data_IF_972710199961
#
_entry.id   IF_972710199961
#
_cell.length_a   1.000
_cell.length_b   1.000
_cell.length_c   1.000
_cell.angle_alpha   90.00
_cell.angle_beta   90.00
_cell.angle_gamma   90.00
#
_symmetry.space_group_name_H-M   'P 1'
#
loop_
_entity.id
_entity.type
_entity.pdbx_description
1 polymer ?
#
# COMPACT_ATOMS: atom_id res chain seq x y z
N UNK A 1 -7.59 62.04 20.18
CA UNK A 1 -6.98 63.47 19.05
C UNK A 1 -5.35 62.76 18.69
N UNK A 2 -4.53 63.54 19.65
CA UNK A 2 -3.25 63.13 19.63
C UNK A 2 -2.72 61.54 19.76
N UNK A 3 -3.33 60.49 20.04
CA UNK A 3 -2.84 59.61 20.45
C UNK A 3 -3.00 58.90 19.16
N UNK A 4 -3.91 58.50 18.17
CA UNK A 4 -4.31 57.90 17.37
C UNK A 4 -2.98 58.52 15.99
N UNK A 5 -2.62 59.77 16.26
CA UNK A 5 -1.66 59.98 14.89
C UNK A 5 -0.23 58.91 15.86
N UNK A 6 0.19 59.45 16.64
CA UNK A 6 0.90 58.64 17.07
C UNK A 6 1.19 57.06 16.50
N UNK A 7 0.13 56.61 16.82
CA UNK A 7 0.08 54.75 16.19
C UNK A 7 0.50 54.60 14.74
N UNK A 8 -0.32 56.02 13.86
CA UNK A 8 -0.37 55.74 12.38
C UNK A 8 1.00 55.42 12.09
N UNK A 9 1.77 56.69 12.24
CA UNK A 9 3.04 56.89 12.18
C UNK A 9 3.74 55.84 12.78
N UNK A 10 3.96 55.44 13.75
CA UNK A 10 4.56 54.00 14.19
C UNK A 10 4.38 52.77 13.57
N UNK A 11 3.16 52.68 13.20
CA UNK A 11 2.60 51.20 12.43
C UNK A 11 3.02 51.69 11.08
N UNK A 12 3.31 53.01 10.60
CA UNK A 12 3.99 53.25 9.11
C UNK A 12 5.17 52.83 9.16
N UNK A 13 6.39 53.49 9.70
CA UNK A 13 7.90 53.06 10.39
C UNK A 13 7.71 51.83 10.71
N UNK A 14 6.84 51.02 11.05
CA UNK A 14 7.45 48.95 11.29
C UNK A 14 6.72 48.46 9.67
N UNK A 15 6.54 49.44 8.80
CA UNK A 15 5.64 48.51 7.72
C UNK A 15 7.01 48.29 6.61
N UNK A 16 7.81 47.15 6.64
CA UNK A 16 8.60 46.91 5.61
C UNK A 16 8.29 47.19 3.88
N UNK A 17 9.47 48.09 3.20
CA UNK A 17 8.83 48.43 2.20
C UNK A 17 9.40 47.48 0.79
N UNK A 18 8.85 46.33 0.53
CA UNK A 18 9.70 45.61 -0.87
C UNK A 18 10.13 46.57 -1.85
N UNK A 19 11.14 46.13 -2.43
CA UNK A 19 11.99 47.04 -3.16
C UNK A 19 12.29 46.12 -4.36
N UNK A 20 11.94 46.86 -5.80
CA UNK A 20 11.81 46.23 -6.53
C UNK A 20 12.56 46.96 -8.17
N UNK A 21 13.36 48.05 -8.22
CA UNK A 21 13.91 48.79 -8.47
C UNK A 21 15.68 47.97 -8.63
N UNK A 22 16.25 48.46 -9.73
CA UNK A 22 17.68 47.96 -9.85
C UNK A 22 18.68 48.53 -8.68
N UNK A 23 18.29 49.87 -8.92
CA UNK A 23 19.07 51.09 -7.70
C UNK A 23 19.05 51.65 -6.41
N UNK A 24 17.52 50.98 -6.08
CA UNK A 24 16.56 51.19 -5.07
C UNK A 24 15.75 52.44 -5.38
N UNK A 25 15.66 53.04 -6.40
CA UNK A 25 15.28 54.41 -6.45
C UNK A 25 13.78 54.58 -5.78
N UNK A 26 13.29 53.22 -6.15
CA UNK A 26 11.70 53.09 -5.30
C UNK A 26 12.12 53.28 -3.67
N UNK A 27 12.73 53.20 -2.71
CA UNK A 27 13.36 53.29 -1.38
C UNK A 27 13.60 54.97 -1.31
N UNK A 28 14.18 55.39 -2.10
CA UNK A 28 14.75 57.01 -1.99
C UNK A 28 13.09 57.84 -2.38
N UNK A 29 12.67 57.46 -3.09
CA UNK A 29 11.28 58.14 -3.36
C UNK A 29 10.14 57.83 -2.42
N UNK A 30 10.06 56.69 -1.61
CA UNK A 30 9.29 56.19 -0.49
C UNK A 30 9.65 57.03 0.59
N UNK A 31 10.88 57.00 0.56
CA UNK A 31 11.31 58.02 1.77
C UNK A 31 10.83 59.04 1.95
N UNK A 32 10.96 59.47 0.43
CA UNK A 32 10.73 61.18 0.25
C UNK A 32 8.76 61.15 0.36
N UNK A 33 8.27 60.35 -0.46
CA UNK A 33 6.62 60.27 -0.63
C UNK A 33 5.65 59.41 0.24
N UNK A 34 6.09 58.51 0.92
CA UNK A 34 5.47 57.51 1.68
C UNK A 34 4.29 58.35 2.37
N UNK A 35 4.72 59.35 2.65
CA UNK A 35 3.80 59.61 4.14
C UNK A 35 2.30 60.02 2.84
N UNK A 36 2.52 60.15 1.82
CA UNK A 36 1.39 60.52 0.91
C UNK A 36 0.59 59.20 0.69
N UNK A 37 -0.95 59.00 0.88
CA UNK A 37 -1.29 57.82 0.87
C UNK A 37 -1.76 57.03 -0.61
N UNK A 38 -2.55 58.08 -1.33
CA UNK A 38 -2.42 57.85 -3.22
C UNK A 38 -2.03 59.02 -4.20
N UNK A 39 -0.67 58.66 -4.28
CA UNK A 39 -0.02 59.68 -5.02
C UNK A 39 -0.16 59.27 -6.45
N UNK A 40 0.23 59.62 -7.48
CA UNK A 40 0.79 59.61 -8.96
C UNK A 40 1.75 59.96 -9.37
N UNK A 41 2.28 59.07 -10.42
CA UNK A 41 3.64 59.22 -10.77
C UNK A 41 3.82 58.95 -12.36
N UNK A 42 5.03 58.99 -12.51
CA UNK A 42 4.82 58.59 -14.69
C UNK A 42 6.30 57.78 -14.72
N UNK A 43 6.29 57.02 -15.27
CA UNK A 43 7.25 56.27 -15.74
C UNK A 43 7.49 55.77 -16.92
N UNK A 44 8.54 56.11 -17.47
CA UNK A 44 8.96 56.58 -18.51
C UNK A 44 10.29 55.75 -18.90
N UNK A 45 10.10 54.92 -19.71
CA UNK A 45 11.45 53.26 -19.74
C UNK A 45 10.67 52.17 -18.58
N UNK A 46 8.88 51.91 -18.60
CA UNK A 46 8.86 51.56 -17.66
C UNK A 46 9.18 49.78 -17.67
N UNK A 47 9.38 49.77 -18.75
CA UNK A 47 10.08 48.01 -18.94
C UNK A 47 9.32 47.03 -18.42
N UNK A 48 9.77 46.42 -17.68
CA UNK A 48 9.43 44.59 -17.06
C UNK A 48 8.30 45.57 -15.58
N UNK A 49 7.00 45.25 -15.63
CA UNK A 49 6.34 45.48 -14.40
C UNK A 49 6.51 45.01 -12.63
N UNK A 50 7.92 44.60 -12.51
CA UNK A 50 8.38 43.81 -11.79
C UNK A 50 9.96 43.42 -11.71
N UNK A 51 10.57 43.05 -12.44
CA UNK A 51 11.99 42.99 -12.27
C UNK A 51 12.70 44.78 -12.76
N UNK A 52 13.25 44.95 -12.05
CA UNK A 52 13.53 46.35 -11.58
C UNK A 52 12.37 47.72 -11.80
N UNK A 53 11.46 47.55 -11.54
CA UNK A 53 10.23 48.34 -11.76
C UNK A 53 10.46 49.05 -10.14
N UNK A 54 10.58 50.69 -10.60
CA UNK A 54 10.73 51.81 -9.53
C UNK A 54 8.88 51.74 -9.21
N UNK A 55 8.04 51.42 -9.49
CA UNK A 55 6.99 51.66 -10.25
C UNK A 55 5.61 50.73 -8.97
N UNK A 56 6.69 49.80 -9.20
CA UNK A 56 5.53 48.45 -8.15
C UNK A 56 5.33 48.50 -6.62
N UNK A 57 6.71 49.03 -5.97
CA UNK A 57 6.13 49.18 -4.37
C UNK A 57 5.37 50.52 -4.20
N UNK A 58 4.68 51.17 -5.07
CA UNK A 58 4.10 52.07 -5.17
C UNK A 58 2.75 51.88 -5.64
N UNK A 59 2.51 51.20 -6.46
CA UNK A 59 1.27 50.42 -7.05
C UNK A 59 0.08 49.35 -6.13
N UNK A 60 1.19 48.64 -5.57
CA UNK A 60 0.97 47.90 -4.53
C UNK A 60 0.59 47.97 -3.06
N UNK A 61 0.76 50.09 -3.04
CA UNK A 61 0.78 50.77 -1.64
C UNK A 61 -0.56 51.75 -1.93
N UNK A 62 -1.38 51.24 -3.39
CA UNK A 62 -2.35 52.07 -3.81
C UNK A 62 -2.30 53.21 -4.21
N UNK A 63 -1.17 53.99 -4.95
CA UNK A 63 -0.90 54.68 -5.82
C UNK A 63 -1.39 54.68 -7.20
N UNK A 64 -1.24 55.35 -8.48
CA UNK A 64 -2.14 54.83 -9.45
C UNK A 64 -0.85 56.02 -10.63
N UNK A 65 -0.50 55.55 -11.60
CA UNK A 65 0.25 55.81 -12.54
C UNK A 65 0.02 55.73 -14.07
N UNK A 66 1.11 56.51 -14.79
CA UNK A 66 1.22 56.21 -16.21
C UNK A 66 2.28 56.07 -16.55
N UNK A 67 2.59 54.49 -17.35
CA UNK A 67 3.62 54.22 -17.62
C UNK A 67 3.59 54.65 -19.39
N UNK A 68 4.89 54.65 -19.89
CA UNK A 68 5.44 55.05 -21.08
C UNK A 68 6.60 54.02 -21.69
N UNK A 69 6.20 53.15 -22.51
CA UNK A 69 6.64 51.89 -23.03
C UNK A 69 6.34 51.34 -24.25
N UNK A 70 7.42 51.79 -25.43
CA UNK A 70 7.41 51.83 -26.96
C UNK A 70 7.07 50.08 -26.97
N UNK A 71 8.01 49.61 -26.30
CA UNK A 71 8.44 47.79 -26.93
C UNK A 71 6.78 47.22 -26.74
N UNK A 72 6.54 46.55 -28.15
CA UNK A 72 5.12 46.22 -27.61
C UNK A 72 4.87 44.82 -26.66
N UNK A 73 5.95 44.13 -26.39
CA UNK A 73 5.86 43.05 -25.80
C UNK A 73 6.44 43.44 -23.86
N UNK A 74 7.05 44.10 -23.93
CA UNK A 74 6.91 44.96 -22.56
C UNK A 74 5.36 46.03 -21.95
N UNK A 75 4.98 46.80 -22.71
CA UNK A 75 3.73 47.46 -22.76
C UNK A 75 2.51 46.30 -22.53
N UNK A 76 2.87 45.26 -23.25
CA UNK A 76 1.41 43.74 -23.07
C UNK A 76 1.79 43.15 -21.44
N UNK A 77 2.98 43.11 -20.91
CA UNK A 77 3.09 42.29 -19.60
C UNK A 77 2.76 44.09 -18.36
N UNK A 78 2.97 44.95 -18.85
CA UNK A 78 2.32 46.08 -17.86
C UNK A 78 1.12 46.19 -17.94
N UNK A 79 0.40 45.91 -19.33
CA UNK A 79 -1.19 45.98 -18.93
C UNK A 79 -1.77 45.25 -18.08
N UNK A 80 -1.14 43.48 -18.06
CA UNK A 80 -1.44 42.70 -17.38
C UNK A 80 -0.98 42.65 -15.68
N UNK A 81 -0.27 43.17 -15.56
CA UNK A 81 0.09 43.77 -14.02
C UNK A 81 -0.06 44.85 -13.27
N UNK A 82 -0.60 45.77 -14.28
CA UNK A 82 -1.72 47.29 -13.93
C UNK A 82 -2.86 47.40 -14.89
N UNK A 83 -4.01 46.55 -14.40
CA UNK A 83 -5.26 47.03 -15.20
C UNK A 83 -5.83 47.87 -15.50
N UNK A 84 -5.46 48.41 -14.15
CA UNK A 84 -6.54 49.48 -13.77
C UNK A 84 -4.99 51.25 -14.10
N UNK A 85 -4.24 50.93 -14.44
CA UNK A 85 -3.18 52.00 -14.81
C UNK A 85 -3.34 52.41 -16.33
N UNK A 86 -2.88 53.33 -16.47
CA UNK A 86 -2.62 53.67 -18.46
C UNK A 86 -1.01 53.54 -18.62
N UNK A 87 -1.17 52.66 -20.14
CA UNK A 87 0.29 52.20 -20.79
C UNK A 87 0.23 52.89 -21.95
N UNK A 88 0.90 53.62 -22.18
CA UNK A 88 1.69 54.36 -23.52
C UNK A 88 2.28 53.84 -24.22
N UNK A 89 1.51 52.96 -25.43
CA UNK A 89 2.87 52.34 -26.24
C UNK A 89 3.54 53.27 -27.56
N UNK A 90 4.28 54.70 -26.85
CA UNK A 90 5.02 55.21 -27.95
C UNK A 90 6.40 55.36 -27.14
N UNK A 91 7.29 56.21 -28.50
CA UNK A 91 8.50 56.69 -27.54
C UNK A 91 8.56 58.34 -27.88
N UNK A 92 8.96 58.49 -26.16
CA UNK A 92 9.06 59.82 -26.16
C UNK A 92 10.06 60.87 -26.88
N UNK A 93 9.90 62.13 -27.67
CA UNK A 93 10.82 62.59 -27.78
C UNK A 93 10.55 64.28 -27.81
N UNK A 94 11.19 65.03 -28.50
CA UNK A 94 11.14 66.51 -28.75
C UNK A 94 9.67 66.79 -29.89
N UNK A 95 9.43 66.18 -30.71
CA UNK A 95 8.68 65.71 -31.99
C UNK A 95 7.53 64.65 -32.00
N UNK A 96 6.66 64.43 -33.25
CA UNK A 96 6.39 63.55 -33.48
C UNK A 96 6.71 63.24 -34.46
N UNK A 97 6.40 61.52 -34.30
CA UNK A 97 6.89 60.55 -35.93
C UNK A 97 7.05 59.08 -35.56
N UNK A 98 7.71 58.70 -36.00
CA UNK A 98 8.17 57.37 -36.07
C UNK A 98 9.85 57.19 -35.89
N UNK A 99 10.27 56.41 -34.48
CA UNK A 99 11.71 55.51 -34.47
C UNK A 99 11.73 54.31 -34.80
N UNK A 100 13.09 54.51 -35.34
CA UNK A 100 13.84 53.04 -35.34
C UNK A 100 14.30 52.65 -34.27
N UNK A 101 13.35 51.97 -33.31
CA UNK A 101 13.93 51.49 -31.67
C UNK A 101 15.04 50.18 -31.73
N UNK A 102 16.04 50.41 -31.66
CA UNK A 102 16.89 48.76 -31.10
C UNK A 102 16.43 48.35 -30.28
N UNK A 103 15.51 47.32 -30.16
CA UNK A 103 15.30 46.45 -29.51
C UNK A 103 16.26 45.03 -28.74
N UNK A 104 16.52 44.97 -27.41
CA UNK A 104 17.46 44.00 -26.93
C UNK A 104 16.57 43.08 -25.83
N UNK A 105 16.00 41.77 -26.43
CA UNK A 105 15.04 41.21 -25.57
C UNK A 105 15.63 40.63 -24.39
N UNK A 106 14.92 40.97 -23.13
CA UNK A 106 15.32 40.58 -21.99
C UNK A 106 16.19 41.59 -21.07
N UNK A 107 16.42 42.62 -21.71
CA UNK A 107 17.56 43.41 -20.95
C UNK A 107 16.49 45.19 -20.68
N UNK A 108 17.55 45.67 -19.99
CA UNK A 108 16.57 46.83 -19.81
C UNK A 108 17.36 48.45 -21.45
N UNK A 109 18.25 47.04 -21.92
CA UNK A 109 19.35 47.99 -22.98
C UNK A 109 18.57 48.05 -24.29
N UNK A 110 17.41 48.56 -24.58
CA UNK A 110 16.78 48.73 -25.64
C UNK A 110 16.36 50.28 -26.33
N UNK A 111 17.15 50.88 -27.14
CA UNK A 111 17.72 52.13 -27.78
C UNK A 111 17.18 53.03 -28.82
N UNK A 112 17.38 54.09 -28.74
CA UNK A 112 16.77 54.83 -29.84
C UNK A 112 18.17 55.48 -30.28
N UNK A 113 19.15 55.50 -30.04
CA UNK A 113 20.69 55.78 -30.21
C UNK A 113 21.04 54.91 -30.81
N UNK A 114 21.44 55.03 -31.88
CA UNK A 114 22.29 54.34 -32.89
C UNK A 114 23.42 54.04 -32.64
N UNK A 115 24.11 54.64 -32.12
CA UNK A 115 25.45 54.81 -31.73
C UNK A 115 25.71 53.37 -30.94
N UNK A 116 24.54 53.66 -29.07
CA UNK A 116 24.68 52.61 -28.47
C UNK A 116 24.08 51.09 -28.64
N UNK A 117 23.32 51.28 -29.68
CA UNK A 117 22.48 50.04 -30.53
C UNK A 117 24.18 49.22 -31.18
N UNK A 118 24.81 49.87 -32.17
CA UNK A 118 25.88 49.48 -32.37
C UNK A 118 27.37 49.07 -31.10
N UNK A 119 27.21 49.56 -29.95
CA UNK A 119 28.30 49.30 -29.45
C UNK A 119 27.77 47.85 -28.41
N UNK A 120 26.44 48.15 -28.10
CA UNK A 120 26.34 46.83 -27.43
C UNK A 120 26.11 45.59 -28.56
N UNK A 121 25.89 45.39 -29.73
CA UNK A 121 25.85 44.73 -30.47
C UNK A 121 27.49 44.50 -31.09
N UNK A 122 28.27 45.32 -31.04
CA UNK A 122 30.15 44.95 -31.60
C UNK A 122 30.86 44.68 -30.07
N UNK A 123 30.69 45.01 -29.03
CA UNK A 123 31.61 44.65 -27.81
C UNK A 123 30.86 44.28 -26.85
N UNK A 124 29.53 43.66 -26.89
CA UNK A 124 28.78 43.24 -25.85
C UNK A 124 27.69 42.13 -26.37
N UNK A 125 27.97 42.06 -27.72
CA UNK A 125 27.63 40.54 -28.56
C UNK A 125 25.99 40.74 -28.22
N UNK A 126 25.47 41.35 -27.83
CA UNK A 126 23.82 41.60 -27.99
C UNK A 126 23.15 41.75 -29.04
N UNK A 127 21.95 40.49 -29.86
CA UNK A 127 21.34 40.38 -30.34
C UNK A 127 20.00 42.06 -31.03
N UNK A 128 20.22 42.39 -31.22
CA UNK A 128 19.23 43.99 -32.02
C UNK A 128 18.38 43.49 -32.45
N UNK A 129 16.79 44.05 -32.67
CA UNK A 129 15.96 43.86 -33.45
C UNK A 129 15.23 45.27 -33.61
N UNK A 130 15.58 45.79 -35.14
CA UNK A 130 14.67 47.21 -34.88
C UNK A 130 13.01 47.20 -35.46
N UNK A 131 12.17 47.86 -34.39
CA UNK A 131 11.11 47.86 -34.35
C UNK A 131 10.84 49.19 -34.26
N UNK A 132 9.67 49.79 -35.65
CA UNK A 132 9.33 50.66 -35.94
C UNK A 132 8.48 50.89 -34.63
N UNK A 133 8.44 51.88 -33.72
CA UNK A 133 7.33 52.66 -32.98
C UNK A 133 6.92 54.13 -32.99
N UNK A 134 5.60 54.36 -32.65
CA UNK A 134 5.26 55.86 -32.45
C UNK A 134 5.99 56.28 -31.82
N UNK A 135 6.32 58.12 -31.75
CA UNK A 135 7.30 58.63 -31.56
C UNK A 135 6.08 60.02 -30.80
N UNK A 136 5.98 60.47 -29.73
CA UNK A 136 5.27 61.31 -29.42
C UNK A 136 5.97 63.00 -28.41
N UNK A 137 5.97 63.98 -28.42
CA UNK A 137 6.18 64.94 -27.73
C UNK A 137 5.41 64.69 -25.69
N UNK A 138 6.08 64.75 -24.88
CA UNK A 138 5.53 64.37 -23.84
C UNK A 138 4.77 65.24 -23.19
N UNK A 139 4.48 66.49 -23.42
CA UNK A 139 3.43 67.65 -23.67
C UNK A 139 2.10 66.68 -24.31
N UNK A 140 2.64 65.81 -25.29
CA UNK A 140 1.28 65.34 -26.12
C UNK A 140 0.89 64.23 -25.58
N UNK A 141 1.70 63.43 -25.44
CA UNK A 141 1.48 62.17 -24.59
C UNK A 141 0.73 61.74 -23.64
N UNK A 142 1.04 62.84 -22.35
CA UNK A 142 0.83 63.27 -21.54
C UNK A 142 -0.37 63.94 -20.82
N UNK A 143 -0.79 64.62 -22.11
CA UNK A 143 -1.47 65.92 -21.85
C UNK A 143 -3.00 65.67 -21.08
N UNK A 144 -3.20 64.22 -20.76
CA UNK A 144 -4.23 63.68 -19.56
C UNK A 144 -3.93 64.28 -18.27
N UNK A 145 -2.89 64.12 -18.18
CA UNK A 145 -1.95 64.95 -16.71
C UNK A 145 -2.12 66.44 -16.89
N UNK A 146 -2.00 67.11 -17.49
CA UNK A 146 -1.89 68.65 -17.55
C UNK A 146 -2.37 69.26 -16.24
N UNK A 147 -2.04 69.42 -15.94
CA UNK A 147 -2.73 70.33 -14.28
C UNK A 147 -3.02 69.74 -13.28
N UNK A 148 -2.65 67.93 -12.91
CA UNK A 148 -2.91 67.29 -11.98
C UNK A 148 -1.37 67.64 -11.40
N UNK A 149 -1.70 66.56 -10.13
CA UNK A 149 -0.24 66.71 -9.46
C UNK A 149 0.06 65.32 -9.41
N UNK A 150 1.83 65.34 -10.08
CA UNK A 150 2.23 64.02 -10.51
C UNK A 150 3.28 64.24 -9.03
N UNK A 151 3.95 63.55 -8.64
CA UNK A 151 4.82 63.23 -7.29
C UNK A 151 6.23 62.94 -7.52
N UNK A 152 6.13 62.31 -8.16
CA UNK A 152 7.42 61.52 -9.05
C UNK A 152 7.44 61.40 -10.94
N UNK A 153 7.98 61.76 -11.41
CA UNK A 153 8.22 61.08 -12.88
C UNK A 153 10.11 60.52 -12.83
N UNK A 154 9.98 59.57 -13.72
CA UNK A 154 10.98 58.34 -13.76
C UNK A 154 11.70 58.91 -15.45
N UNK A 155 12.87 58.94 -15.86
CA UNK A 155 12.89 58.98 -17.03
C UNK A 155 13.98 58.16 -17.31
N UNK A 156 13.73 56.89 -17.76
CA UNK A 156 15.27 56.11 -18.63
C UNK A 156 14.89 55.65 -19.54
N UNK A 157 15.66 56.11 -20.66
CA UNK A 157 15.39 55.47 -22.16
C UNK A 157 16.63 55.45 -22.92
N UNK A 158 17.80 54.65 -22.15
CA UNK A 158 19.58 54.41 -22.76
C UNK A 158 19.88 55.15 -23.60
N UNK A 159 20.19 56.39 -23.14
CA UNK A 159 20.76 57.66 -23.78
C UNK A 159 19.40 58.59 -24.43
N UNK A 160 18.38 58.52 -24.95
CA UNK A 160 17.08 59.41 -24.89
C UNK A 160 16.78 60.49 -24.39
N UNK A 161 17.24 60.81 -22.67
CA UNK A 161 16.85 61.44 -22.19
C UNK A 161 16.51 63.07 -22.31
N UNK A 162 18.00 63.78 -23.19
CA UNK A 162 17.53 65.14 -23.55
C UNK A 162 16.52 64.95 -24.46
N UNK A 163 16.00 64.38 -25.56
CA UNK A 163 15.15 64.39 -26.52
C UNK A 163 13.91 64.68 -25.67
N UNK A 164 13.46 63.43 -24.81
CA UNK A 164 12.34 63.23 -23.74
C UNK A 164 12.17 64.20 -22.93
N UNK A 165 13.03 64.83 -22.51
CA UNK A 165 12.68 66.55 -21.99
C UNK A 165 12.80 67.68 -22.81
N UNK A 166 13.07 67.68 -23.62
CA UNK A 166 12.65 68.46 -25.05
C UNK A 166 11.67 68.33 -25.35
N UNK A 167 10.26 67.84 -25.26
CA UNK A 167 9.30 67.18 -25.66
C UNK A 167 8.31 67.78 -24.26
N UNK A 168 8.57 68.22 -22.98
CA UNK A 168 7.93 68.48 -22.24
C UNK A 168 7.83 69.79 -22.41
N UNK A 169 6.13 70.41 -21.75
CA UNK A 169 6.02 71.06 -21.18
C UNK A 169 5.88 70.98 -19.48
N UNK A 170 6.92 72.12 -18.81
CA UNK A 170 7.14 72.37 -17.35
C UNK A 170 6.45 72.56 -17.02
N UNK A 171 5.30 73.89 -17.23
CA UNK A 171 4.24 74.55 -16.77
C UNK A 171 3.21 73.78 -16.77
N UNK A 172 2.61 73.05 -17.63
CA UNK A 172 1.32 71.76 -17.97
C UNK A 172 1.70 70.38 -17.02
N UNK A 173 2.88 70.02 -17.16
CA UNK A 173 3.43 68.82 -16.27
C UNK A 173 4.24 69.06 -15.73
N UNK A 174 3.85 68.69 -14.47
CA UNK A 174 4.73 69.62 -13.17
C UNK A 174 5.01 68.42 -11.96
N UNK A 175 6.02 67.69 -12.37
CA UNK A 175 6.47 66.59 -11.59
C UNK A 175 6.91 67.26 -9.87
N UNK A 176 6.69 66.78 -8.51
CA UNK A 176 7.25 66.97 -7.39
C UNK A 176 8.72 66.56 -7.60
N UNK A 177 9.14 65.37 -7.85
CA UNK A 177 10.68 64.59 -7.82
C UNK A 177 10.67 64.43 -9.69
N UNK A 178 11.81 64.63 -10.07
CA UNK A 178 12.43 63.72 -11.27
C UNK A 178 13.87 63.11 -10.98
N UNK A 179 13.28 61.88 -11.43
CA UNK A 179 14.63 60.61 -11.66
C UNK A 179 14.79 60.83 -12.97
N UNK A 180 16.15 60.64 -13.25
CA UNK A 180 16.55 60.70 -14.58
C UNK A 180 18.13 59.65 -14.33
N UNK A 181 17.84 59.00 -16.15
CA UNK A 181 19.29 57.74 -16.28
C UNK A 181 20.49 59.15 -16.07
N UNK A 182 21.79 59.16 -15.87
CA UNK A 182 22.95 60.37 -16.12
C UNK A 182 23.85 58.81 -16.79
N UNK A 183 23.51 58.28 -17.26
CA UNK A 183 25.18 57.52 -17.45
C UNK A 183 24.85 57.26 -18.78
N UNK A 184 26.05 57.15 -19.57
CA UNK A 184 26.16 56.01 -21.00
C UNK A 184 25.78 54.81 -20.26
N UNK A 185 24.68 54.11 -21.66
CA UNK A 185 24.10 52.13 -21.02
C UNK A 185 25.20 51.41 -20.54
N UNK A 186 25.39 51.10 -19.80
CA UNK A 186 26.70 49.91 -19.27
C UNK A 186 27.60 50.58 -18.76
N UNK A 187 27.88 51.59 -18.44
CA UNK A 187 28.92 52.40 -18.10
C UNK A 187 29.05 53.28 -16.93
N UNK A 188 29.79 53.81 -16.25
CA UNK A 188 30.34 55.10 -15.35
C UNK A 188 30.49 56.34 -15.92
N UNK A 189 30.58 56.42 -17.49
CA UNK A 189 30.52 57.74 -17.78
C UNK A 189 29.06 58.58 -17.82
N UNK A 190 29.64 59.88 -17.31
CA UNK A 190 27.95 60.64 -17.42
C UNK A 190 27.69 61.30 -17.98
N UNK A 191 26.69 61.23 -18.88
CA UNK A 191 25.86 61.71 -19.90
C UNK A 191 24.70 62.30 -19.58
N UNK A 192 24.74 63.52 -18.86
CA UNK A 192 23.23 64.56 -18.35
C UNK A 192 23.28 66.03 -18.62
N UNK A 193 24.60 66.38 -19.37
CA UNK A 193 24.81 67.92 -18.91
C UNK A 193 23.42 68.92 -20.08
N UNK A 194 22.83 67.94 -21.04
CA UNK A 194 21.65 68.84 -21.61
C UNK A 194 20.32 68.46 -21.14
N UNK A 195 19.98 67.23 -20.63
CA UNK A 195 19.08 66.89 -19.65
C UNK A 195 19.02 68.17 -18.28
N UNK A 196 20.00 68.15 -17.76
CA UNK A 196 20.52 69.05 -16.59
C UNK A 196 20.03 70.27 -16.66
N UNK A 197 20.62 70.85 -17.88
CA UNK A 197 20.30 72.51 -18.42
C UNK A 197 18.51 72.40 -18.52
N UNK A 198 18.24 71.48 -19.02
CA UNK A 198 16.80 71.84 -19.14
C UNK A 198 15.66 71.68 -17.85
N UNK A 199 16.25 70.95 -16.71
CA UNK A 199 15.95 70.70 -15.69
C UNK A 199 16.28 72.15 -14.72
N UNK A 200 17.55 72.74 -14.93
CA UNK A 200 17.76 73.40 -14.05
C UNK A 200 16.93 75.08 -14.98
N UNK A 201 16.78 75.05 -15.95
CA UNK A 201 15.97 76.14 -16.53
C UNK A 201 14.27 76.08 -16.04
N UNK A 202 13.75 74.82 -15.85
CA UNK A 202 12.67 74.42 -15.95
C UNK A 202 12.37 74.64 -13.77
N UNK A 203 13.05 75.40 -13.80
CA UNK A 203 13.67 75.47 -12.00
C UNK A 203 13.00 74.22 -11.37
N UNK A 204 14.23 73.01 -11.59
CA UNK A 204 14.35 72.04 -11.05
C UNK A 204 15.86 72.23 -10.02
N UNK A 205 16.07 71.90 -8.95
CA UNK A 205 17.02 71.66 -8.27
C UNK A 205 17.60 70.02 -8.19
N UNK A 206 19.07 70.05 -8.82
CA UNK A 206 19.51 68.49 -8.19
C UNK A 206 19.84 68.65 -6.67
N UNK A 207 19.39 67.21 -6.38
CA UNK A 207 19.71 67.03 -4.86
C UNK A 207 20.93 65.47 -4.78
N UNK A 208 20.47 64.91 -5.50
CA UNK A 208 20.94 63.48 -5.47
C UNK A 208 21.84 62.72 -6.23
N UNK A 209 22.59 61.67 -6.51
CA UNK A 209 23.05 61.12 -7.54
C UNK A 209 23.76 59.73 -7.10
N UNK A 210 23.03 58.67 -7.44
CA UNK A 210 22.50 57.03 -6.63
C UNK A 210 23.97 56.35 -7.80
N UNK A 211 24.70 56.70 -8.37
CA UNK A 211 25.47 56.02 -9.08
C UNK A 211 25.36 56.10 -10.87
N UNK A 212 23.71 55.82 -11.11
CA UNK A 212 23.68 55.55 -12.16
C UNK A 212 22.24 57.05 -12.38
N UNK A 213 21.42 57.04 -11.66
CA UNK A 213 19.88 58.28 -11.61
C UNK A 213 20.63 59.67 -10.99
N UNK A 214 20.26 60.59 -11.47
CA UNK A 214 19.87 61.94 -10.88
C UNK A 214 18.87 61.95 -10.42
N UNK A 215 18.51 62.41 -8.96
CA UNK A 215 17.21 63.22 -8.62
C UNK A 215 17.05 64.83 -8.86
N UNK A 216 16.25 64.79 -8.79
CA UNK A 216 15.64 66.04 -8.62
C UNK A 216 14.17 67.33 -8.00
N UNK A 217 14.57 67.86 -7.83
CA UNK A 217 13.24 68.67 -6.45
C UNK A 217 12.39 69.95 -7.72
N UNK A 218 11.29 69.90 -7.45
CA UNK A 218 10.71 71.03 -8.18
C UNK A 218 11.24 72.54 -7.15
N UNK A 219 11.45 73.73 -7.56
CA UNK A 219 11.28 74.41 -6.77
C UNK A 219 10.29 74.74 -5.68
N UNK A 220 9.12 74.73 -5.84
CA UNK A 220 7.88 74.52 -5.07
C UNK A 220 8.15 73.21 -3.96
N UNK A 221 8.85 72.87 -4.14
CA UNK A 221 8.61 71.33 -3.40
C UNK A 221 10.24 70.57 -2.73
N UNK A 222 11.09 72.05 -2.59
CA UNK A 222 12.37 71.88 -1.71
C UNK A 222 12.33 71.39 -0.65
N UNK A 223 11.64 71.63 0.22
CA UNK A 223 11.26 70.40 1.51
C UNK A 223 11.39 68.98 1.58
N UNK A 224 11.45 68.34 0.10
CA UNK A 224 11.35 67.11 -0.04
C UNK A 224 12.98 66.47 -0.50
N UNK A 225 13.91 67.99 -0.64
CA UNK A 225 15.14 67.60 -0.81
C UNK A 225 16.01 66.98 0.29
N UNK A 226 15.84 67.32 1.39
CA UNK A 226 16.33 67.03 2.72
C UNK A 226 16.37 65.15 3.18
N UNK A 227 15.18 64.54 2.20
CA UNK A 227 14.79 63.47 2.54
C UNK A 227 15.64 63.03 1.40
N UNK A 228 15.99 63.17 0.37
CA UNK A 228 16.60 62.45 -0.88
C UNK A 228 17.58 62.65 -0.55
N UNK A 229 18.58 63.21 -0.24
CA UNK A 229 19.95 63.22 -0.23
C UNK A 229 20.91 62.41 0.38
N UNK A 230 20.48 61.36 1.19
CA UNK A 230 20.85 59.99 1.63
C UNK A 230 20.86 58.59 0.31
N UNK A 231 21.72 57.86 0.26
CA UNK A 231 21.37 56.48 -0.60
C UNK A 231 20.64 55.63 0.62
N UNK A 232 20.10 54.63 -0.33
CA UNK A 232 19.15 53.30 0.65
C UNK A 232 20.13 52.83 2.09
N UNK A 233 19.45 52.75 3.31
CA UNK A 233 20.23 52.43 4.31
C UNK A 233 19.21 51.88 5.68
N UNK A 234 20.04 51.26 6.45
CA UNK A 234 19.13 50.90 7.51
C UNK A 234 17.80 51.67 7.99
N UNK A 235 17.77 52.76 7.83
CA UNK A 235 16.60 53.82 8.17
C UNK A 235 15.58 53.60 7.31
N UNK A 236 16.18 53.05 6.39
CA UNK A 236 14.43 52.92 5.18
C UNK A 236 13.36 51.68 5.66
N UNK A 237 13.52 50.48 6.44
CA UNK A 237 13.61 49.48 6.40
C UNK A 237 13.18 48.92 5.46
N UNK A 238 13.59 48.43 4.54
CA UNK A 238 13.65 47.98 2.85
C UNK A 238 14.25 46.96 3.02
N UNK A 239 13.51 46.05 2.47
CA UNK A 239 13.64 44.32 1.50
C UNK A 239 14.01 44.55 0.04
N UNK A 240 14.85 43.72 -0.06
CA UNK A 240 14.43 43.36 -1.58
C UNK A 240 13.64 42.41 -1.78
N UNK A 241 12.74 42.30 -3.39
CA UNK A 241 11.85 41.84 -3.73
C UNK A 241 12.30 39.92 -4.17
N UNK A 242 13.81 40.00 -4.47
CA UNK A 242 14.20 38.84 -5.25
C UNK A 242 13.77 38.75 -6.20
N UNK A 243 13.50 39.77 -7.11
CA UNK A 243 13.20 39.81 -8.70
C UNK A 243 14.01 40.56 -9.12
N UNK A 244 14.31 42.11 -8.51
CA UNK A 244 15.47 42.75 -9.25
C UNK A 244 16.94 42.25 -9.66
N UNK A 245 17.03 43.03 -10.85
CA UNK A 245 18.81 42.02 -11.23
C UNK A 245 19.52 42.37 -11.03
N UNK A 246 19.87 43.32 -9.29
CA UNK A 246 20.63 44.37 -8.72
C UNK A 246 21.79 42.67 -7.95
N UNK A 247 22.88 43.44 -8.35
CA UNK A 247 23.73 42.18 -7.66
C UNK A 247 24.34 42.03 -6.63
N UNK A 248 23.65 43.18 -5.92
CA UNK A 248 24.04 43.09 -4.04
C UNK A 248 23.91 41.98 -3.49
N UNK A 249 22.10 40.93 -4.20
CA UNK A 249 21.91 39.97 -3.62
C UNK A 249 21.83 38.42 -4.78
N UNK A 250 22.53 38.89 -5.59
CA UNK A 250 22.46 37.34 -6.68
C UNK A 250 23.48 36.24 -5.94
N UNK A 251 24.08 36.61 -5.16
CA UNK A 251 24.87 35.37 -4.22
C UNK A 251 24.13 34.97 -3.06
N UNK A 252 23.28 35.69 -2.91
CA UNK A 252 22.07 35.59 -1.81
C UNK A 252 21.27 34.81 -2.56
N UNK A 253 20.34 34.93 -2.89
CA UNK A 253 19.34 34.80 -4.23
C UNK A 253 19.96 32.96 -4.65
N UNK A 254 20.90 33.20 -5.15
CA UNK A 254 21.51 31.83 -6.05
C UNK A 254 21.10 30.56 -4.89
N UNK A 255 22.03 31.26 -3.67
CA UNK A 255 22.23 29.84 -2.49
C UNK A 255 21.18 29.52 -1.89
N UNK A 256 19.90 30.25 -2.11
CA UNK A 256 18.84 30.26 -1.62
C UNK A 256 17.72 29.12 -1.94
N UNK A 257 18.02 29.56 -3.79
CA UNK A 257 17.28 28.99 -4.43
C UNK A 257 17.45 27.76 -4.75
N UNK A 258 19.63 27.11 -4.19
CA UNK A 258 19.84 26.05 -4.78
C UNK A 258 19.58 25.36 -3.35
N UNK A 259 19.37 25.96 -2.25
CA UNK A 259 18.92 25.15 -1.47
C UNK A 259 17.40 24.64 -0.86
N UNK A 260 16.83 25.42 -1.98
CA UNK A 260 15.08 25.05 -1.82
C UNK A 260 15.13 24.04 -3.29
N UNK A 261 15.73 24.11 -3.98
CA UNK A 261 16.26 22.99 -5.04
C UNK A 261 16.56 21.59 -4.09
N UNK A 262 18.00 21.54 -3.58
CA UNK A 262 18.45 21.04 -2.88
C UNK A 262 17.26 20.08 -1.83
N UNK A 263 16.24 20.75 -1.15
CA UNK A 263 15.54 20.78 0.10
C UNK A 263 13.98 20.34 -1.29
N UNK A 264 13.89 20.50 -2.06
CA UNK A 264 12.43 19.86 -2.74
C UNK A 264 12.94 18.28 -3.54
N UNK A 265 14.49 18.08 -3.63
CA UNK A 265 14.60 16.95 -4.00
C UNK A 265 15.16 15.87 -3.04
N UNK A 266 15.06 16.48 -2.21
CA UNK A 266 14.96 15.31 -0.44
C UNK A 266 13.96 15.10 -0.28
N UNK A 267 12.84 15.79 -0.87
CA UNK A 267 11.30 15.44 -0.44
C UNK A 267 10.91 14.76 -1.38
N UNK A 268 11.28 15.25 -2.62
CA UNK A 268 10.97 13.87 -3.29
C UNK A 268 11.40 12.47 -3.24
N UNK A 269 12.77 12.36 -2.87
CA UNK A 269 13.22 11.51 -2.76
C UNK A 269 13.09 10.56 -1.62
N UNK A 270 12.79 10.76 -0.59
CA UNK A 270 11.69 11.08 0.78
C UNK A 270 10.37 9.95 0.11
N UNK A 271 9.89 10.76 -0.33
CA UNK A 271 8.24 10.39 -0.99
C UNK A 271 8.50 9.12 -1.45
N UNK A 272 9.77 9.48 -2.51
CA UNK A 272 9.51 7.67 -3.70
C UNK A 272 9.40 6.45 -2.85
N UNK A 273 10.88 7.09 -1.58
CA UNK A 273 11.38 5.67 -0.67
C UNK A 273 9.95 5.41 0.20
N UNK A 274 9.04 6.18 0.78
CA UNK A 274 8.39 6.15 1.60
C UNK A 274 7.38 5.53 0.08
N UNK A 275 6.96 5.83 -0.68
CA UNK A 275 6.15 4.96 -1.84
C UNK A 275 6.60 3.67 -2.34
N UNK A 276 7.82 3.22 -2.24
CA UNK A 276 8.24 1.97 -2.46
C UNK A 276 7.98 0.91 -1.18
N UNK A 277 8.76 1.20 0.04
CA UNK A 277 8.31 0.66 1.18
C UNK A 277 6.69 0.28 1.29
N UNK A 278 5.93 1.35 0.73
CA UNK A 278 4.43 1.08 0.95
C UNK A 278 4.18 -0.25 0.11
N UNK A 279 4.42 -0.27 -1.46
CA UNK A 279 4.65 -1.20 -1.96
C UNK A 279 4.90 -2.45 -1.46
N UNK A 280 6.18 -2.48 -1.36
CA UNK A 280 6.93 -3.66 -0.49
C UNK A 280 6.10 -4.41 0.20
N UNK A 281 5.38 -3.33 1.82
CA UNK A 281 4.57 -4.12 2.16
C UNK A 281 3.06 -4.48 2.06
N UNK A 282 2.51 -3.31 1.15
CA UNK A 282 1.44 -3.98 0.20
C UNK A 282 1.41 -5.83 -0.22
N UNK A 283 2.92 -5.45 -0.96
CA UNK A 283 3.33 -7.17 -1.75
C UNK A 283 3.06 -8.60 -0.84
N UNK A 284 3.78 -7.95 0.75
CA UNK A 284 4.48 -8.90 1.63
C UNK A 284 3.02 -9.40 2.29
N UNK A 285 1.60 -8.25 2.24
CA UNK A 285 0.50 -8.72 2.75
C UNK A 285 -0.27 -8.98 2.22
N UNK A 286 -0.26 -9.17 0.31
CA UNK A 286 -0.83 -10.17 -0.57
C UNK A 286 -0.56 -11.50 -0.14
N UNK A 287 0.67 -11.49 -0.39
CA UNK A 287 1.20 -12.95 -0.20
C UNK A 287 0.79 -13.62 1.39
N UNK A 288 0.57 -13.03 2.45
CA UNK A 288 0.14 -13.11 3.74
C UNK A 288 -1.31 -13.88 3.71
N UNK A 289 -2.08 -12.98 2.89
CA UNK A 289 -3.27 -13.07 2.46
C UNK A 289 -3.44 -14.07 1.54
N UNK A 290 -2.53 -14.67 0.74
CA UNK A 290 -2.94 -15.81 -0.10
C UNK A 290 -2.87 -16.68 0.60
N UNK A 291 -1.40 -16.91 0.84
CA UNK A 291 -1.42 -18.29 1.69
C UNK A 291 -2.05 -18.34 3.04
N UNK A 292 -2.88 -17.52 3.64
CA UNK A 292 -3.75 -17.69 4.65
C UNK A 292 -5.29 -18.36 3.97
N UNK A 293 -5.85 -17.94 2.82
CA UNK A 293 -6.82 -17.87 1.83
C UNK A 293 -6.31 -19.79 1.60
N UNK A 294 -5.35 -19.74 1.00
CA UNK A 294 -4.46 -21.42 0.64
C UNK A 294 -5.15 -22.47 2.51
N UNK A 295 -4.69 -22.20 2.91
CA UNK A 295 -4.96 -22.96 4.60
C UNK A 295 -6.36 -22.92 4.81
N UNK A 296 -6.98 -21.66 4.92
CA UNK A 296 -8.85 -21.88 4.85
C UNK A 296 -9.15 -22.68 3.89
N UNK A 297 -8.89 -22.61 2.80
CA UNK A 297 -9.55 -23.82 1.52
C UNK A 297 -9.05 -25.09 2.18
N UNK A 298 -7.74 -25.78 2.27
CA UNK A 298 -7.58 -26.35 3.01
C UNK A 298 -8.43 -27.19 3.97
N UNK A 299 -8.61 -26.41 4.94
CA UNK A 299 -9.37 -26.44 6.29
C UNK A 299 -11.36 -26.89 6.20
N UNK A 300 -11.60 -25.75 5.22
CA UNK A 300 -13.02 -26.40 4.59
C UNK A 300 -12.87 -27.23 4.09
N UNK A 301 -11.87 -28.18 2.92
CA UNK A 301 -11.77 -29.45 2.32
C UNK A 301 -11.86 -30.07 3.37
N UNK A 302 -10.89 -30.27 4.26
CA UNK A 302 -10.71 -31.42 5.02
C UNK A 302 -11.62 -31.66 6.02
N UNK A 303 -12.90 -30.82 6.64
CA UNK A 303 -14.01 -30.52 7.39
C UNK A 303 -14.84 -30.82 6.50
N UNK A 304 -15.17 -30.49 5.22
CA UNK A 304 -15.73 -31.43 4.26
C UNK A 304 -16.01 -32.90 4.13
N UNK A 305 -14.59 -32.83 4.02
CA UNK A 305 -14.34 -35.20 3.91
C UNK A 305 -14.25 -35.56 5.61
N UNK A 306 -14.55 -34.83 5.99
CA UNK A 306 -14.49 -35.38 7.64
C UNK A 306 -16.51 -35.33 8.05
N UNK A 307 -17.20 -34.44 7.73
CA UNK A 307 -18.40 -34.53 7.88
C UNK A 307 -19.30 -35.73 6.78
N UNK A 308 -18.51 -35.79 5.24
CA UNK A 308 -18.90 -36.86 4.81
C UNK A 308 -18.24 -38.30 5.05
N UNK A 309 -17.75 -38.47 5.85
CA UNK A 309 -17.08 -39.27 6.51
C UNK A 309 -17.66 -39.97 7.65
N UNK A 310 -18.16 -38.84 8.99
CA UNK A 310 -19.02 -39.15 9.56
C UNK A 310 -20.67 -39.66 9.21
N UNK A 311 -21.29 -39.14 8.04
CA UNK A 311 -22.50 -39.07 7.37
C UNK A 311 -22.49 -40.45 6.91
N UNK A 312 -21.61 -41.22 6.07
CA UNK A 312 -21.33 -42.26 5.56
C UNK A 312 -21.36 -43.56 6.79
N UNK A 313 -20.65 -43.15 7.96
CA UNK A 313 -20.27 -44.09 8.90
C UNK A 313 -22.14 -44.17 9.76
N UNK A 314 -22.69 -42.77 10.12
CA UNK A 314 -24.10 -43.19 10.55
C UNK A 314 -24.51 -43.93 9.41
N UNK A 315 -24.94 -43.68 8.16
CA UNK A 315 -25.69 -44.48 7.12
C UNK A 315 -25.31 -46.05 7.17
N UNK A 316 -23.88 -46.48 7.58
CA UNK A 316 -23.78 -47.81 7.73
C UNK A 316 -24.06 -48.01 9.14
N UNK A 317 -24.10 -47.87 10.14
CA UNK A 317 -24.59 -47.70 11.11
C UNK A 317 -26.08 -48.42 11.65
N UNK A 318 -26.96 -47.40 10.76
CA UNK A 318 -28.23 -47.28 10.17
C UNK A 318 -28.56 -48.78 9.52
N UNK A 319 -27.96 -48.74 8.39
CA UNK A 319 -27.92 -50.01 7.61
C UNK A 319 -27.43 -51.16 8.70
N UNK A 320 -26.75 -51.18 9.28
CA UNK A 320 -26.40 -52.33 9.82
C UNK A 320 -27.69 -52.73 11.30
N UNK A 321 -28.55 -51.21 11.60
CA UNK A 321 -29.46 -51.70 12.67
C UNK A 321 -30.33 -52.09 11.98
N UNK A 322 -30.80 -51.87 10.38
CA UNK A 322 -32.11 -52.35 9.96
C UNK A 322 -31.46 -53.89 9.40
N UNK A 323 -30.57 -54.14 9.46
CA UNK A 323 -29.87 -55.70 8.96
C UNK A 323 -30.40 -56.46 10.61
N UNK A 324 -29.85 -56.13 11.55
CA UNK A 324 -30.27 -56.70 12.68
C UNK A 324 -31.72 -56.93 13.28
N UNK A 325 -32.38 -55.28 12.73
CA UNK A 325 -33.76 -56.05 12.99
C UNK A 325 -34.61 -56.85 12.12
N UNK A 326 -34.23 -57.21 10.79
CA UNK A 326 -34.44 -57.74 9.80
C UNK A 326 -34.18 -59.10 10.32
N UNK A 327 -33.03 -59.77 10.36
CA UNK A 327 -32.78 -60.68 11.31
C UNK A 327 -33.54 -61.50 12.47
N UNK A 328 -33.65 -60.55 13.55
CA UNK A 328 -34.37 -60.53 14.83
C UNK A 328 -36.06 -60.70 14.08
N UNK A 329 -36.61 -60.16 13.32
CA UNK A 329 -37.84 -60.21 12.93
C UNK A 329 -38.14 -61.87 12.20
N UNK A 330 -36.89 -62.39 11.49
CA UNK A 330 -36.86 -63.32 10.88
C UNK A 330 -36.49 -64.65 12.02
N UNK A 331 -35.62 -64.37 13.01
CA UNK A 331 -35.78 -65.84 13.59
C UNK A 331 -37.26 -65.43 14.51
N UNK A 332 -37.62 -64.46 14.99
CA UNK A 332 -39.17 -64.56 15.75
C UNK A 332 -40.00 -65.31 14.94
N UNK A 333 -40.33 -65.08 13.30
CA UNK A 333 -40.79 -65.78 12.47
C UNK A 333 -40.84 -67.32 12.54
N UNK A 334 -39.47 -67.35 12.37
CA UNK A 334 -38.72 -69.05 12.44
C UNK A 334 -39.25 -69.64 13.80
N UNK A 335 -39.21 -69.25 14.88
CA UNK A 335 -39.59 -69.73 16.07
C UNK A 335 -41.48 -69.51 16.14
N UNK A 336 -42.33 -69.15 15.74
CA UNK A 336 -43.57 -69.01 15.35
C UNK A 336 -43.94 -70.46 14.48
N UNK A 337 -42.74 -70.41 13.27
CA UNK A 337 -43.12 -71.48 12.70
C UNK A 337 -42.66 -72.78 13.25
N UNK A 338 -41.69 -73.09 14.26
CA UNK A 338 -41.29 -73.76 14.73
C UNK A 338 -42.41 -74.36 15.83
N UNK A 339 -43.03 -73.59 16.13
CA UNK A 339 -44.30 -73.81 17.06
C UNK A 339 -45.62 -74.45 16.32
N UNK A 340 -46.24 -73.73 15.69
CA UNK A 340 -46.82 -74.40 15.04
C UNK A 340 -46.64 -75.72 14.40
N UNK A 341 -45.11 -75.57 13.64
CA UNK A 341 -45.14 -77.30 13.47
C UNK A 341 -44.82 -78.17 14.74
N UNK A 342 -44.24 -77.48 16.00
CA UNK A 342 -44.55 -78.26 16.86
C UNK A 342 -46.04 -78.81 17.69
N UNK A 343 -47.11 -78.16 17.28
CA UNK A 343 -47.96 -78.29 17.73
C UNK A 343 -49.28 -79.13 16.77
N UNK A 344 -48.75 -79.08 15.41
CA UNK A 344 -49.19 -79.89 14.48
C UNK A 344 -48.43 -81.30 15.11
N UNK A 345 -47.25 -81.74 15.55
CA UNK A 345 -46.65 -82.81 15.91
C UNK A 345 -47.07 -83.67 17.19
N UNK A 346 -47.35 -82.36 17.92
CA UNK A 346 -48.45 -83.18 18.98
C UNK A 346 -49.52 -83.50 18.51
N UNK A 347 -50.59 -83.22 17.83
CA UNK A 347 -51.64 -83.11 17.23
C UNK A 347 -51.65 -84.23 16.30
N UNK A 348 -50.65 -85.15 15.76
CA UNK A 348 -50.17 -85.48 15.05
C UNK A 348 -50.36 -87.13 15.68
N UNK A 349 -48.96 -87.03 16.47
CA UNK A 349 -49.22 -87.71 17.66
C UNK A 349 -50.28 -87.87 18.46
N UNK A 350 -51.13 -86.98 19.14
CA UNK A 350 -52.31 -87.63 19.80
C UNK A 350 -53.71 -88.27 19.06
N UNK A 351 -53.10 -88.30 17.88
CA UNK A 351 -54.37 -89.06 17.17
C UNK A 351 -54.86 -90.09 17.17
N UNK A 352 -55.91 -90.75 17.25
CA UNK A 352 -56.72 -91.93 17.67
C UNK A 352 -55.69 -92.76 16.51
N UNK A 353 -55.67 -92.78 15.00
CA UNK A 353 -55.08 -93.24 14.22
C UNK A 353 -53.77 -93.40 14.44
N UNK A 354 -52.88 -92.78 14.63
CA UNK A 354 -51.12 -92.97 14.99
C UNK A 354 -51.04 -94.10 16.36
N UNK A 355 -52.11 -93.60 17.44
CA UNK A 355 -52.14 -94.91 18.79
C UNK A 355 -52.44 -96.06 18.07
N UNK A 356 -53.41 -96.48 16.95
CA UNK A 356 -53.64 -97.70 16.59
C UNK A 356 -52.99 -98.43 15.39
N UNK A 357 -51.67 -97.46 14.85
CA UNK A 357 -50.55 -97.87 13.86
C UNK A 357 -49.60 -98.36 14.95
N UNK A 358 -49.50 -98.11 16.06
CA UNK A 358 -47.97 -98.39 16.91
C UNK A 358 -47.46 -99.59 16.89
N UNK A 359 -48.34 -100.74 16.60
CA UNK A 359 -48.06 -101.89 16.06
C UNK A 359 -47.26 -102.32 15.33
N UNK A 360 -48.09 -102.30 14.13
CA UNK A 360 -47.63 -102.23 12.99
C UNK A 360 -46.50 -101.79 12.16
N UNK A 361 -45.92 -100.32 13.06
CA UNK A 361 -44.68 -99.48 12.57
C UNK A 361 -44.08 -100.17 13.46
N UNK A 362 -43.75 -100.75 14.66
CA UNK A 362 -42.92 -101.56 15.40
C UNK A 362 -42.56 -102.86 14.31
N UNK A 363 -43.47 -103.32 13.72
CA UNK A 363 -43.32 -104.40 13.04
C UNK A 363 -42.55 -103.91 11.40
N UNK A 364 -42.92 -103.01 10.83
CA UNK A 364 -42.41 -102.28 9.71
C UNK A 364 -41.14 -101.72 9.90
N UNK A 365 -40.35 -101.46 11.07
CA UNK A 365 -38.73 -101.58 11.29
C UNK A 365 -38.39 -102.62 11.16
N UNK A 366 -38.68 -103.56 11.61
CA UNK A 366 -37.72 -104.83 11.12
C UNK A 366 -38.27 -105.50 9.49
N UNK A 367 -39.08 -105.24 9.51
CA UNK A 367 -38.92 -105.68 7.67
C UNK A 367 -37.75 -105.64 6.67
N UNK A 368 -37.18 -104.41 6.87
CA UNK A 368 -35.81 -104.29 5.77
C UNK A 368 -34.83 -104.49 6.42
N UNK A 369 -34.88 -104.97 7.65
CA UNK A 369 -33.31 -105.60 8.23
C UNK A 369 -33.09 -106.64 8.15
N UNK A 370 -33.96 -107.71 7.88
CA UNK A 370 -33.39 -109.26 7.52
C UNK A 370 -33.12 -109.82 5.92
N UNK A 371 -34.45 -108.90 5.17
CA UNK A 371 -34.32 -108.91 3.43
C UNK A 371 -32.70 -108.45 3.06
N UNK A 372 -32.13 -107.82 3.42
CA UNK A 372 -31.18 -107.30 3.17
C UNK A 372 -29.28 -107.81 3.66
N UNK A 373 -29.78 -108.40 4.88
CA UNK A 373 -28.39 -109.66 5.43
C UNK A 373 -28.47 -110.65 4.86
N UNK A 374 -29.68 -111.39 4.19
CA UNK A 374 -29.49 -112.77 3.62
C UNK A 374 -29.27 -112.88 1.99
N UNK A 375 -29.00 -111.57 1.10
CA UNK A 375 -28.61 -111.39 -0.31
C UNK A 375 -27.00 -111.66 -0.32
N UNK A 376 -26.53 -110.68 0.55
CA UNK A 376 -24.80 -110.32 0.22
C UNK A 376 -23.92 -111.67 1.07
N UNK A 377 -24.59 -112.73 1.34
CA UNK A 377 -23.40 -113.65 1.13
C UNK A 377 -22.38 -114.04 2.41
N UNK A 378 -22.24 -112.70 2.93
CA UNK A 378 -20.70 -112.32 4.44
C UNK A 378 -20.98 -112.13 5.66
N UNK A 379 -21.44 -114.03 6.12
CA UNK A 379 -21.55 -114.40 7.53
C UNK A 379 -20.05 -114.80 7.82
N UNK A 380 -19.05 -113.92 7.82
CA UNK A 380 -17.40 -114.81 8.92
C UNK A 380 -16.98 -113.96 9.37
N UNK A 381 -16.58 -114.56 10.69
CA UNK A 381 -15.43 -113.39 12.10
C UNK A 381 -16.19 -113.33 12.67
N UNK A 382 -16.92 -112.03 12.21
CA UNK A 382 -17.41 -111.03 13.27
C UNK A 382 -18.41 -111.36 13.94
N UNK A 383 -19.36 -111.76 14.19
CA UNK A 383 -20.68 -112.90 14.92
C UNK A 383 -19.74 -113.08 16.31
N UNK A 384 -18.71 -114.22 15.91
CA UNK A 384 -17.75 -114.45 16.58
C UNK A 384 -17.31 -113.90 18.28
N UNK A 385 -16.89 -112.47 17.63
CA UNK A 385 -16.42 -111.48 18.44
C UNK A 385 -17.52 -111.07 19.13
N UNK A 386 -18.85 -110.61 19.29
CA UNK A 386 -20.29 -110.51 19.97
C UNK A 386 -20.31 -111.95 20.99
N UNK A 387 -20.74 -113.10 20.37
CA UNK A 387 -20.74 -113.79 21.46
C UNK A 387 -20.06 -113.98 22.27
N UNK A 388 -18.62 -113.71 22.00
CA UNK A 388 -17.42 -114.02 22.85
C UNK A 388 -17.41 -112.68 24.27
N UNK A 389 -18.43 -111.74 23.57
CA UNK A 389 -18.24 -110.14 24.79
C UNK A 389 -19.85 -111.01 25.47
N UNK A 390 -21.12 -111.57 25.10
CA UNK A 390 -22.04 -111.61 25.73
C UNK A 390 -21.72 -112.99 26.65
N UNK A 391 -20.70 -113.93 26.64
CA UNK A 391 -19.95 -114.90 26.93
C UNK A 391 -19.50 -114.04 28.63
N UNK A 392 -18.58 -112.95 28.28
CA UNK A 392 -18.00 -112.59 29.59
C UNK A 392 -18.86 -111.93 30.50
N UNK A 393 -19.97 -111.27 30.21
CA UNK A 393 -21.02 -110.63 30.99
C UNK A 393 -21.76 -111.63 31.44
N UNK A 394 -22.46 -112.66 30.63
CA UNK A 394 -22.80 -113.75 31.60
C UNK A 394 -21.56 -114.59 32.49
N UNK A 395 -20.52 -114.67 32.45
CA UNK A 395 -19.41 -115.34 33.48
C UNK A 395 -19.38 -114.21 34.78
N UNK A 396 -19.13 -113.10 33.88
CA UNK A 396 -19.37 -112.17 35.22
C UNK A 396 -20.30 -112.24 36.46
N UNK A 397 -21.48 -112.24 35.59
CA UNK A 397 -22.67 -111.99 36.42
C UNK A 397 -23.20 -113.43 37.28
N UNK A 398 -22.64 -114.22 37.02
CA UNK A 398 -23.12 -115.82 37.87
C UNK A 398 -22.03 -115.65 38.66
N UNK A 399 -21.02 -114.53 38.90
CA UNK A 399 -20.28 -114.64 40.26
C UNK A 399 -21.09 -114.42 41.33
N UNK A 400 -22.08 -113.69 41.44
CA UNK A 400 -22.30 -113.17 42.62
C UNK A 400 -24.10 -114.29 42.98
N UNK A 401 -24.05 -115.05 42.53
CA UNK A 401 -25.93 -115.74 42.69
C UNK A 401 -24.92 -117.30 42.91
N UNK A 402 -24.65 -118.03 44.25
CA UNK A 402 -23.90 -118.87 44.86
C UNK A 402 -24.97 -120.41 44.45
N UNK A 403 -26.30 -119.96 44.33
CA UNK A 403 -26.94 -121.16 44.08
C UNK A 403 -26.45 -121.92 42.36
N UNK A 404 -26.50 -120.85 41.25
CA UNK A 404 -26.18 -121.73 39.78
C UNK A 404 -25.11 -122.02 39.67
N UNK A 405 -23.82 -121.52 40.67
CA UNK A 405 -22.51 -122.15 40.50
C UNK A 405 -22.41 -123.18 40.91
N UNK A 406 -23.75 -124.08 41.80
CA UNK A 406 -23.64 -125.54 41.90
C UNK A 406 -24.28 -126.34 40.89
N UNK A 407 -25.40 -126.07 39.95
CA UNK A 407 -25.97 -126.91 38.79
C UNK A 407 -24.54 -126.83 37.73
N UNK A 408 -23.96 -125.38 37.36
CA UNK A 408 -22.80 -125.55 36.52
C UNK A 408 -21.55 -125.90 36.74
N UNK A 409 -21.20 -126.27 38.24
CA UNK A 409 -19.94 -127.03 38.44
C UNK A 409 -20.07 -128.84 38.32
N UNK A 410 -21.39 -129.42 38.14
CA UNK A 410 -21.89 -130.52 37.49
C UNK A 410 -21.18 -130.77 35.68
N UNK A 411 -21.77 -129.92 35.05
CA UNK A 411 -21.50 -129.98 33.92
C UNK A 411 -20.33 -129.71 33.05
N UNK A 412 -18.86 -128.87 33.99
CA UNK A 412 -17.52 -128.71 33.72
C UNK A 412 -17.07 -129.43 34.10
N UNK A 413 -17.52 -130.76 34.81
CA UNK A 413 -16.48 -131.95 35.17
C UNK A 413 -16.26 -132.78 34.14
N UNK A 414 -17.22 -132.97 33.24
CA UNK A 414 -17.28 -133.45 31.97
C UNK A 414 -16.58 -133.46 30.90
N UNK A 415 -15.77 -132.07 30.73
CA UNK A 415 -15.22 -131.63 29.35
C UNK A 415 -13.98 -131.24 30.29
N UNK A 416 -12.57 -131.87 30.76
CA UNK A 416 -11.57 -131.29 31.30
C UNK A 416 -10.85 -130.29 30.56
N UNK A 417 -10.74 -129.97 29.41
CA UNK A 417 -9.78 -129.06 28.73
C UNK A 417 -10.29 -127.60 29.09
N UNK A 418 -11.49 -127.31 28.89
CA UNK A 418 -11.87 -125.89 29.42
C UNK A 418 -12.06 -125.70 30.94
N UNK A 419 -11.45 -126.30 31.43
CA UNK A 419 -11.17 -125.62 33.37
C UNK A 419 -9.77 -124.99 33.05
N UNK A 420 -8.35 -125.01 31.89
CA UNK A 420 -7.52 -124.54 31.89
C UNK A 420 -7.29 -123.56 31.65
N UNK A 421 -7.99 -123.37 30.17
CA UNK A 421 -8.37 -121.73 29.68
C UNK A 421 -9.05 -120.98 30.48
N UNK A 422 -9.55 -121.29 31.49
CA UNK A 422 -10.06 -120.13 32.44
C UNK A 422 -9.69 -119.19 33.07
N UNK A 423 -8.55 -120.00 33.66
CA UNK A 423 -7.01 -118.77 34.80
C UNK A 423 -6.45 -118.41 33.74
N UNK A 424 -6.11 -118.05 32.74
CA UNK A 424 -5.29 -117.83 32.22
C UNK A 424 -5.65 -116.13 31.43
N UNK A 425 -6.78 -115.74 31.96
CA UNK A 425 -7.41 -114.83 31.34
C UNK A 425 -7.52 -113.25 32.29
N UNK A 426 -6.53 -113.82 33.55
CA UNK A 426 -6.87 -112.99 34.77
C UNK A 426 -5.87 -112.52 34.88
N UNK A 427 -5.62 -111.08 34.17
CA UNK A 427 -4.87 -109.99 33.73
C UNK A 427 -5.20 -108.91 32.67
N UNK A 428 -4.54 -107.83 32.58
CA UNK A 428 -4.34 -106.97 33.59
C UNK A 428 -4.41 -105.37 32.58
N UNK A 429 -4.72 -104.04 33.55
CA UNK A 429 -5.44 -102.79 33.36
C UNK A 429 -4.60 -101.73 32.15
N UNK A 430 -5.30 -101.03 31.81
CA UNK A 430 -5.31 -99.26 31.90
C UNK A 430 -4.91 -98.48 32.19
N UNK A 431 -5.00 -97.21 32.13
CA UNK A 431 -5.36 -96.35 31.39
C UNK A 431 -4.64 -94.55 31.10
N UNK A 432 -5.26 -94.09 30.88
CA UNK A 432 -4.63 -92.42 30.27
C UNK A 432 -4.81 -91.49 31.59
N UNK A 433 -4.47 -90.61 31.76
CA UNK A 433 -5.54 -89.57 31.53
C UNK A 433 -4.99 -87.92 31.09
N UNK A 434 -5.99 -87.17 31.72
CA UNK A 434 -5.53 -85.38 31.06
C UNK A 434 -5.58 -84.46 32.40
N UNK A 435 -4.59 -83.27 32.35
CA UNK A 435 -5.16 -81.98 32.48
C UNK A 435 -4.03 -80.86 32.84
N UNK A 436 -4.20 -79.94 32.13
CA UNK A 436 -5.36 -78.29 32.44
C UNK A 436 -4.47 -77.38 33.52
N UNK A 437 -4.22 -76.49 33.00
CA UNK A 437 -3.61 -75.23 33.76
C UNK A 437 -2.83 -74.40 34.72
N UNK A 438 -2.19 -73.86 34.82
CA UNK A 438 -2.49 -72.31 34.40
C UNK A 438 -1.01 -71.18 35.20
N UNK A 439 -1.28 -70.30 34.63
CA UNK A 439 -0.07 -69.00 34.92
C UNK A 439 1.24 -68.88 35.23
N UNK A 440 2.23 -68.09 35.25
CA UNK A 440 3.53 -68.42 35.64
C UNK A 440 4.52 -67.23 34.73
N UNK A 441 3.86 -65.63 34.71
CA UNK A 441 4.75 -64.51 34.55
C UNK A 441 5.84 -64.81 33.69
N UNK A 442 6.33 -63.38 32.77
CA UNK A 442 7.48 -62.77 32.12
C UNK A 442 8.50 -63.86 31.93
N UNK A 443 9.16 -64.93 30.52
CA UNK A 443 10.04 -64.69 30.28
C UNK A 443 9.88 -64.45 28.43
N UNK A 444 10.27 -63.09 27.82
CA UNK A 444 10.63 -63.15 26.58
C UNK A 444 12.52 -63.67 26.38
N UNK A 445 13.14 -63.71 25.18
CA UNK A 445 12.25 -63.53 23.89
C UNK A 445 12.93 -64.89 22.85
N UNK A 446 12.13 -65.46 21.70
CA UNK A 446 13.31 -65.20 20.51
C UNK A 446 12.16 -65.73 18.92
N UNK A 447 11.68 -64.59 18.65
CA UNK A 447 11.73 -64.19 17.14
C UNK A 447 10.92 -62.81 16.41
N UNK A 448 12.06 -61.72 16.74
CA UNK A 448 11.45 -60.58 16.39
C UNK A 448 11.88 -60.87 14.77
N UNK A 449 11.09 -60.13 14.22
CA UNK A 449 11.99 -59.88 12.71
C UNK A 449 13.14 -59.08 12.22
N UNK A 450 13.97 -58.71 11.41
CA UNK A 450 14.76 -57.84 10.48
C UNK A 450 14.55 -56.29 11.35
N UNK A 451 13.34 -55.77 10.55
CA UNK A 451 13.33 -54.49 10.60
C UNK A 451 12.43 -54.14 12.16
N UNK A 452 12.28 -54.98 12.85
CA UNK A 452 11.94 -54.65 14.29
C UNK A 452 13.30 -54.87 15.66
N UNK A 453 14.09 -55.64 14.80
CA UNK A 453 15.50 -55.31 15.15
C UNK A 453 16.60 -54.20 15.20
N UNK A 454 16.19 -53.40 14.00
CA UNK A 454 16.76 -52.24 13.51
C UNK A 454 16.15 -51.20 14.21
N UNK A 455 15.00 -50.98 14.46
CA UNK A 455 14.40 -50.05 15.39
C UNK A 455 14.77 -50.27 16.93
N UNK A 456 14.41 -51.78 17.36
CA UNK A 456 15.14 -51.83 18.80
C UNK A 456 16.49 -50.94 18.72
N UNK A 457 17.11 -51.24 17.81
CA UNK A 457 18.60 -50.77 17.91
C UNK A 457 18.57 -49.48 17.91
N UNK A 458 17.72 -49.00 16.99
CA UNK A 458 17.59 -47.39 17.09
C UNK A 458 17.39 -46.53 18.57
N UNK A 459 16.69 -46.99 19.07
CA UNK A 459 15.77 -46.83 20.01
C UNK A 459 16.45 -46.50 21.60
N UNK A 460 17.46 -48.08 21.68
CA UNK A 460 18.39 -47.98 22.83
C UNK A 460 19.52 -47.17 22.68
N UNK A 461 19.73 -46.62 21.35
CA UNK A 461 21.11 -45.83 20.63
C UNK A 461 20.54 -44.40 21.44
N UNK A 462 19.15 -43.89 21.18
CA UNK A 462 18.61 -42.93 21.62
C UNK A 462 18.32 -42.76 23.19
N UNK A 463 18.43 -43.54 23.75
CA UNK A 463 17.92 -43.50 25.14
C UNK A 463 19.46 -43.44 25.99
N UNK A 464 20.32 -44.53 25.20
CA UNK A 464 22.00 -43.90 25.70
C UNK A 464 22.79 -42.68 24.99
N UNK A 465 21.62 -41.74 24.47
CA UNK A 465 22.00 -40.35 24.18
C UNK A 465 21.63 -39.25 25.13
N UNK A 466 19.97 -39.34 26.19
CA UNK A 466 20.05 -38.50 26.50
C UNK A 466 20.20 -38.66 28.28
N UNK A 467 20.52 -40.11 28.69
CA UNK A 467 21.41 -40.01 29.63
C UNK A 467 23.12 -39.81 29.91
N UNK A 468 23.50 -38.91 28.63
CA UNK A 468 24.75 -38.23 28.67
C UNK A 468 25.14 -37.45 29.03
N UNK A 469 23.92 -36.24 28.77
CA UNK A 469 24.31 -34.88 29.20
C UNK A 469 23.78 -34.43 30.67
#
# INVERSE_FOLDING_TARGET
MAVTSFSDEFERALMTTTSYAQNFEDVILWRALGHIPKGTYVDVGAQHPVVDSVSKAFYERGWRGVHVEPVPAYAALLRQDRPDETVLQVALSDHAGVLDLNVIAGTGLSTGVKAYANTHSSEHGFATEVVQVPMLPMSTALASLNGQQVHWLKIDVEGFEEQVLRGWDSKALRPWIIVIEATIPLSEELNYAGADSLLIDAGYHFVYFDGLNRFYTASEHADLADKLKLPPNVFDNAELSGTASSLWCRGLISRHQQAQETLMEGHQQAIAALMEGHQEAQATLMEEMAALRERIADVEMQLHCAVSREEQSQARAAAFAEQAAQAEARTALVETQLEVVRQQGEAIMSSTSWRITAPLRLAGKFAPRLGSAIRDGRLTSGLKRRVKTLLRTTIKALAHYPALRRMAAGGVALVPPLAQRLRAIATTPSTAPLKNEVQGVHALPARLSPDASVLFRQLMRQQERMEGT
#
